data_IF_030212730283
#
_entry.id   IF_030212730283
#
_cell.length_a   1.000
_cell.length_b   1.000
_cell.length_c   1.000
_cell.angle_alpha   90.00
_cell.angle_beta   90.00
_cell.angle_gamma   90.00
#
_symmetry.space_group_name_H-M   'P 1'
#
loop_
_entity.id
_entity.type
_entity.pdbx_description
1 polymer ?
#
# COMPACT_ATOMS: atom_id res chain seq x y z
N UNK A 1 -26.24 -62.66 28.50
CA UNK A 1 -24.87 -62.52 27.64
C UNK A 1 -25.02 -62.73 26.17
N UNK A 2 -25.16 -62.41 25.18
CA UNK A 2 -24.63 -61.32 24.91
C UNK A 2 -25.16 -60.30 23.53
N UNK A 3 -24.76 -59.10 23.75
CA UNK A 3 -25.48 -58.51 22.48
C UNK A 3 -25.37 -57.65 21.13
N UNK A 4 -26.16 -57.19 20.37
CA UNK A 4 -26.02 -56.95 19.49
C UNK A 4 -25.06 -55.85 19.55
N UNK A 5 -24.26 -56.07 18.00
CA UNK A 5 -23.91 -54.88 17.27
C UNK A 5 -24.14 -54.76 15.34
N UNK A 6 -25.52 -54.02 15.23
CA UNK A 6 -25.55 -53.54 13.52
C UNK A 6 -25.19 -52.20 13.46
N UNK A 7 -23.51 -52.66 12.73
CA UNK A 7 -22.90 -51.31 12.65
C UNK A 7 -24.00 -50.23 11.06
N UNK A 8 -23.98 -48.98 11.56
CA UNK A 8 -24.72 -48.20 10.72
C UNK A 8 -23.80 -47.14 10.20
N UNK A 9 -22.99 -47.86 8.87
CA UNK A 9 -22.53 -46.79 7.75
C UNK A 9 -22.87 -45.50 7.72
N UNK A 10 -22.79 -44.56 8.90
CA UNK A 10 -23.19 -42.92 7.65
C UNK A 10 -22.41 -42.61 7.14
N UNK A 11 -22.62 -42.45 5.68
CA UNK A 11 -22.05 -42.13 4.88
C UNK A 11 -22.35 -40.09 4.96
N UNK A 12 -20.98 -39.68 5.58
CA UNK A 12 -20.43 -38.38 5.44
C UNK A 12 -20.57 -37.82 3.90
N UNK A 13 -21.38 -37.14 3.06
CA UNK A 13 -21.24 -36.09 2.21
C UNK A 13 -20.68 -35.70 2.71
N UNK A 14 -19.46 -34.70 1.75
CA UNK A 14 -18.90 -33.39 1.62
C UNK A 14 -19.88 -32.42 1.53
N UNK A 15 -19.92 -31.71 2.81
CA UNK A 15 -20.70 -30.13 2.38
C UNK A 15 -19.50 -29.69 1.55
N UNK A 16 -19.75 -29.36 0.26
CA UNK A 16 -19.37 -28.57 -0.66
C UNK A 16 -19.59 -27.04 0.34
N UNK A 17 -18.44 -26.24 0.64
CA UNK A 17 -18.69 -25.13 0.81
C UNK A 17 -18.60 -23.66 -0.01
N UNK A 18 -20.12 -24.20 -0.51
CA UNK A 18 -20.70 -22.88 -1.13
C UNK A 18 -19.92 -21.80 -0.23
N UNK A 19 -18.56 -21.56 -1.16
CA UNK A 19 -17.74 -19.86 -1.30
C UNK A 19 -19.11 -18.56 -1.37
N UNK A 20 -19.58 -18.50 -0.63
CA UNK A 20 -20.66 -17.24 -1.04
C UNK A 20 -20.17 -16.40 -1.97
N UNK A 21 -20.46 -16.41 -3.05
CA UNK A 21 -19.60 -15.11 -4.37
C UNK A 21 -20.92 -13.80 -3.62
N UNK A 22 -20.22 -13.33 -2.91
CA UNK A 22 -20.32 -11.67 -2.62
C UNK A 22 -20.20 -11.12 -4.19
N UNK A 23 -20.64 -9.83 -3.95
CA UNK A 23 -20.69 -9.02 -5.18
C UNK A 23 -18.95 -8.91 -5.41
N UNK A 24 -18.34 -9.18 -6.47
CA UNK A 24 -16.66 -8.93 -7.04
C UNK A 24 -15.63 -8.68 -6.16
N UNK A 25 -15.13 -9.44 -6.00
CA UNK A 25 -14.10 -8.94 -5.13
C UNK A 25 -13.14 -10.66 -4.59
N UNK A 26 -11.98 -9.85 -4.41
CA UNK A 26 -10.67 -11.03 -4.13
C UNK A 26 -10.78 -10.99 -2.28
N UNK A 27 -10.92 -12.08 -1.60
CA UNK A 27 -10.03 -12.53 -0.30
C UNK A 27 -8.61 -12.55 -0.08
N UNK A 28 -8.30 -11.93 0.41
CA UNK A 28 -6.60 -11.96 0.58
C UNK A 28 -6.46 -12.44 2.14
N UNK A 29 -5.26 -13.15 2.51
CA UNK A 29 -5.41 -13.77 3.93
C UNK A 29 -3.50 -13.76 4.08
N UNK A 30 -3.14 -14.08 5.05
CA UNK A 30 -1.80 -14.26 5.10
C UNK A 30 -1.54 -13.90 6.70
N UNK A 31 -0.74 -14.64 7.69
CA UNK A 31 -0.31 -14.10 8.95
C UNK A 31 -1.24 -14.28 9.84
N UNK A 32 -2.70 -14.18 9.51
CA UNK A 32 -3.55 -13.61 10.60
C UNK A 32 -4.52 -13.11 9.94
N UNK A 33 -4.02 -12.23 9.09
CA UNK A 33 -4.82 -10.74 8.61
C UNK A 33 -5.87 -11.19 7.31
N UNK A 34 -6.75 -10.80 7.32
CA UNK A 34 -7.84 -11.22 6.26
C UNK A 34 -8.33 -9.77 5.85
N UNK A 35 -8.96 -9.98 4.63
CA UNK A 35 -9.19 -8.70 3.96
C UNK A 35 -10.44 -9.08 2.64
N UNK A 36 -11.30 -8.27 2.25
CA UNK A 36 -12.02 -8.38 1.27
C UNK A 36 -12.28 -7.74 0.41
N UNK A 37 -11.20 -7.10 -0.58
CA UNK A 37 -11.43 -6.65 -1.57
C UNK A 37 -12.15 -6.48 -2.60
N UNK A 38 -12.85 -5.47 -2.63
CA UNK A 38 -13.80 -5.21 -4.23
C UNK A 38 -13.02 -4.18 -4.76
N UNK A 39 -13.22 -4.25 -6.06
CA UNK A 39 -13.22 -2.78 -7.18
C UNK A 39 -14.17 -2.37 -7.87
N UNK A 40 -14.46 -0.78 -7.53
CA UNK A 40 -15.64 -0.53 -8.55
C UNK A 40 -14.79 0.28 -9.80
N UNK A 41 -15.91 0.93 -10.63
CA UNK A 41 -15.62 1.13 -11.97
C UNK A 41 -13.73 2.20 -11.93
N UNK A 42 -13.09 2.54 -13.11
CA UNK A 42 -11.64 3.38 -12.31
C UNK A 42 -11.01 2.06 -11.57
N UNK A 43 -11.35 1.16 -11.02
CA UNK A 43 -10.46 0.78 -10.23
C UNK A 43 -10.79 0.80 -8.64
N UNK A 44 -11.36 1.38 -7.96
CA UNK A 44 -11.60 2.11 -6.37
C UNK A 44 -11.77 1.08 -5.78
N UNK A 45 -10.72 0.82 -4.74
CA UNK A 45 -10.65 -0.47 -3.65
C UNK A 45 -11.74 -0.24 -2.50
N UNK A 46 -12.39 -1.01 -2.24
CA UNK A 46 -13.51 -1.30 -1.67
C UNK A 46 -12.61 -2.07 -0.91
N UNK A 47 -12.55 -2.19 0.67
CA UNK A 47 -11.46 -3.01 1.59
C UNK A 47 -12.94 -3.27 2.92
N UNK A 48 -12.61 -4.43 2.92
CA UNK A 48 -13.74 -4.96 4.37
C UNK A 48 -12.81 -5.60 4.81
N UNK A 49 -12.93 -5.61 6.38
CA UNK A 49 -12.69 -6.34 7.53
C UNK A 49 -12.91 -6.43 8.84
N UNK A 50 -12.45 -7.10 9.71
CA UNK A 50 -12.87 -7.65 10.97
C UNK A 50 -12.12 -6.87 12.24
N UNK A 51 -10.84 -5.88 11.69
CA UNK A 51 -10.18 -5.14 12.55
C UNK A 51 -8.84 -4.07 12.09
N UNK A 52 -8.68 -3.97 12.50
CA UNK A 52 -7.28 -2.57 12.14
C UNK A 52 -6.40 -3.53 11.55
N UNK A 53 -6.03 -4.54 11.89
CA UNK A 53 -5.13 -5.27 11.50
C UNK A 53 -5.10 -6.16 9.87
N UNK A 54 -6.29 -6.05 9.50
CA UNK A 54 -6.93 -6.69 8.57
C UNK A 54 -7.39 -5.29 7.30
N UNK A 55 -7.79 -5.02 8.04
CA UNK A 55 -8.02 -3.42 7.44
C UNK A 55 -6.55 -2.68 6.78
N UNK A 56 -6.04 -2.57 7.34
CA UNK A 56 -4.29 -2.44 6.89
C UNK A 56 -3.79 -3.44 6.05
N UNK A 57 -3.89 -4.69 5.98
CA UNK A 57 -3.44 -5.36 5.28
C UNK A 57 -4.03 -5.16 3.92
N UNK A 58 -5.70 -5.16 3.69
CA UNK A 58 -6.09 -5.18 2.28
C UNK A 58 -6.13 -4.16 2.02
N UNK A 59 -5.68 -2.78 2.43
CA UNK A 59 -5.36 -1.58 2.10
C UNK A 59 -3.86 -1.20 1.45
N UNK A 60 -2.84 -2.05 2.42
CA UNK A 60 -1.79 -1.92 1.54
C UNK A 60 -1.66 -2.96 0.40
N UNK A 61 -2.46 -4.12 -0.03
CA UNK A 61 -2.51 -5.04 -0.84
C UNK A 61 -2.84 -4.30 -1.73
N UNK A 62 -4.08 -3.86 -1.75
CA UNK A 62 -4.63 -2.88 -2.57
C UNK A 62 -3.79 -1.46 -3.40
N UNK A 63 -3.51 -0.95 -2.28
CA UNK A 63 -2.40 0.28 -3.03
C UNK A 63 -0.83 -0.31 -3.58
N UNK A 64 -0.01 -1.50 -2.92
CA UNK A 64 0.86 -2.25 -4.12
C UNK A 64 0.42 -2.33 -5.27
N UNK A 65 -0.87 -3.18 -5.47
CA UNK A 65 -1.33 -3.59 -7.22
C UNK A 65 -1.13 -1.70 -7.66
N UNK A 66 -1.79 -0.88 -7.44
CA UNK A 66 -1.80 0.18 -8.26
C UNK A 66 -0.33 0.89 -8.07
N UNK A 67 0.30 1.13 -7.03
CA UNK A 67 1.11 2.21 -7.21
C UNK A 67 2.95 1.54 -6.51
N UNK A 68 2.94 0.30 -6.77
CA UNK A 68 4.20 -0.59 -6.04
C UNK A 68 5.49 0.25 -6.78
N UNK A 69 5.50 0.87 -7.76
CA UNK A 69 6.88 1.65 -8.22
C UNK A 69 6.96 3.06 -7.60
N UNK A 70 5.94 3.82 -7.04
CA UNK A 70 5.75 5.17 -6.56
C UNK A 70 6.34 4.61 -5.03
N UNK A 71 5.77 3.86 -4.57
CA UNK A 71 5.91 3.43 -3.17
C UNK A 71 7.22 2.71 -2.58
N UNK A 72 8.21 2.03 -4.11
CA UNK A 72 9.19 1.70 -3.87
C UNK A 72 10.23 2.72 -4.11
N UNK A 73 10.13 3.98 -4.76
CA UNK A 73 10.50 5.42 -4.81
C UNK A 73 10.39 5.91 -3.80
N UNK A 74 9.32 6.33 -2.83
CA UNK A 74 9.06 6.46 -1.67
C UNK A 74 10.19 6.16 -0.23
N UNK A 75 10.29 4.87 -0.35
CA UNK A 75 10.60 3.28 0.45
C UNK A 75 12.32 4.00 0.28
N UNK A 76 13.33 3.25 -0.81
CA UNK A 76 14.32 4.11 -1.49
C UNK A 76 14.86 5.42 -0.73
N UNK A 77 13.97 6.55 -0.89
CA UNK A 77 14.21 7.96 -0.11
C UNK A 77 14.30 8.04 1.37
N UNK A 78 13.13 7.55 1.23
CA UNK A 78 12.91 7.47 2.96
C UNK A 78 14.14 6.90 3.61
N UNK A 79 14.98 5.83 2.99
CA UNK A 79 15.91 5.03 3.70
C UNK A 79 17.31 5.26 3.61
N UNK A 80 17.48 6.17 2.55
CA UNK A 80 18.59 7.39 1.83
C UNK A 80 19.50 6.45 0.83
N UNK A 81 18.59 5.69 0.23
CA UNK A 81 19.35 4.31 -0.48
C UNK A 81 19.20 4.76 -2.24
N UNK A 82 19.02 6.54 -2.16
CA UNK A 82 18.74 6.49 -4.04
C UNK A 82 19.80 6.67 -4.58
N UNK A 83 20.98 7.31 -4.11
CA UNK A 83 22.33 7.27 -4.12
C UNK A 83 22.79 5.41 -4.95
N UNK A 84 22.21 4.78 -4.41
CA UNK A 84 22.77 3.36 -4.83
C UNK A 84 22.17 3.28 -5.94
N UNK A 85 21.09 3.38 -6.14
CA UNK A 85 20.12 2.34 -6.98
C UNK A 85 19.90 3.28 -8.42
N UNK A 86 19.88 4.85 -8.03
CA UNK A 86 19.25 6.30 -9.38
C UNK A 86 20.57 7.04 -9.71
N UNK A 87 21.78 6.89 -9.06
CA UNK A 87 23.07 7.87 -9.37
C UNK A 87 23.20 8.55 -7.86
N UNK A 88 24.11 8.97 -7.51
CA UNK A 88 24.50 10.45 -6.58
C UNK A 88 23.78 11.68 -7.57
N UNK A 89 24.39 11.78 -8.51
CA UNK A 89 23.88 13.15 -9.69
C UNK A 89 22.83 13.16 -9.94
N UNK A 90 22.23 11.99 -9.40
CA UNK A 90 20.21 12.26 -10.04
C UNK A 90 19.53 13.07 -9.52
N UNK A 91 18.50 13.43 -10.06
CA UNK A 91 17.66 14.45 -9.41
C UNK A 91 16.51 13.91 -8.76
N UNK A 92 15.30 14.67 -7.55
CA UNK A 92 14.30 13.99 -7.14
C UNK A 92 13.53 15.52 -6.48
N UNK A 93 12.41 15.49 -6.45
CA UNK A 93 11.71 15.79 -5.75
C UNK A 93 12.39 16.81 -4.37
N UNK A 94 13.36 15.96 -4.15
CA UNK A 94 14.13 17.12 -2.56
C UNK A 94 15.57 17.40 -3.24
N UNK A 95 15.30 17.26 -4.53
CA UNK A 95 17.04 18.08 -5.02
C UNK A 95 17.84 16.37 -5.14
N UNK A 96 19.36 16.69 -5.41
CA UNK A 96 20.02 15.79 -5.97
C UNK A 96 19.91 14.46 -4.86
N UNK A 97 19.90 13.42 -5.75
CA UNK A 97 20.23 12.11 -4.59
C UNK A 97 21.07 11.84 -3.13
N UNK A 98 22.08 11.91 -3.58
CA UNK A 98 23.61 12.35 -2.35
C UNK A 98 22.88 13.24 -1.21
N UNK A 99 22.27 14.51 -1.60
CA UNK A 99 21.61 15.09 -0.51
C UNK A 99 20.66 14.76 0.34
N UNK A 100 19.79 14.00 -0.45
CA UNK A 100 18.29 13.49 0.01
C UNK A 100 18.88 11.99 1.15
N UNK A 101 19.87 11.34 0.44
CA UNK A 101 19.98 10.58 0.99
C UNK A 101 20.83 10.56 2.56
N UNK A 102 21.83 11.93 2.34
CA UNK A 102 22.37 12.37 3.49
C UNK A 102 21.58 12.74 4.53
N UNK A 103 20.05 13.42 3.67
CA UNK A 103 19.27 13.83 5.01
C UNK A 103 18.43 13.18 5.49
N UNK A 104 18.03 12.15 4.65
CA UNK A 104 17.24 10.95 5.80
C UNK A 104 17.73 9.92 6.19
N UNK A 105 19.48 9.77 5.86
CA UNK A 105 20.27 8.71 6.82
C UNK A 105 20.07 9.70 8.28
N UNK A 106 20.47 10.89 8.30
CA UNK A 106 20.88 11.98 9.01
C UNK A 106 19.11 12.02 9.80
N UNK A 107 18.29 11.85 9.69
CA UNK A 107 16.94 12.15 10.19
C UNK A 107 16.92 10.32 10.70
N UNK A 108 17.22 9.56 10.37
CA UNK A 108 17.02 7.98 10.84
C UNK A 108 17.66 7.49 11.90
N UNK A 109 19.20 8.26 11.82
CA UNK A 109 20.09 8.26 12.54
C UNK A 109 20.02 8.78 14.16
N UNK A 110 18.89 9.99 13.96
CA UNK A 110 18.46 10.55 14.77
C UNK A 110 17.33 10.26 15.87
N UNK A 111 16.77 9.14 15.18
CA UNK A 111 16.22 7.95 15.78
C UNK A 111 14.49 8.91 16.25
N UNK A 112 14.22 9.92 15.58
CA UNK A 112 13.08 10.79 15.84
C UNK A 112 12.15 10.57 15.51
N UNK A 113 11.42 9.61 14.36
CA UNK A 113 10.25 9.12 14.26
C UNK A 113 10.17 7.89 15.49
N UNK A 114 10.79 7.12 15.48
CA UNK A 114 10.75 6.09 16.58
C UNK A 114 10.51 6.60 18.21
N UNK A 115 11.09 7.64 18.42
CA UNK A 115 10.83 8.50 19.51
C UNK A 115 9.19 9.07 19.39
N UNK A 116 9.04 9.63 18.48
CA UNK A 116 7.60 10.17 17.97
C UNK A 116 6.43 8.99 17.87
N UNK A 117 7.18 7.91 17.77
CA UNK A 117 5.74 6.73 17.26
C UNK A 117 5.70 5.53 19.14
N UNK A 118 6.77 6.03 19.64
CA UNK A 118 6.70 5.40 21.02
C UNK A 118 6.19 5.96 22.19
N UNK A 119 5.69 7.58 21.98
CA UNK A 119 4.53 8.38 22.43
C UNK A 119 3.38 7.48 22.73
N UNK A 120 2.60 7.98 24.15
CA UNK A 120 0.88 7.35 24.23
C UNK A 120 0.31 8.59 23.53
N UNK A 121 -0.95 7.87 23.16
CA UNK A 121 -2.07 8.78 22.71
C UNK A 121 -2.36 9.87 23.69
N UNK A 122 -2.59 11.03 23.36
CA UNK A 122 -2.88 11.44 21.95
C UNK A 122 -1.66 12.19 20.73
N UNK A 123 -0.38 11.81 21.97
CA UNK A 123 0.88 12.61 21.42
C UNK A 123 1.16 11.63 20.63
N UNK A 124 1.33 10.67 20.63
CA UNK A 124 1.56 9.42 19.53
C UNK A 124 0.57 8.73 19.13
N UNK A 125 0.77 7.42 18.05
CA UNK A 125 -0.68 6.91 17.35
C UNK A 125 -1.13 5.89 18.42
N UNK A 126 -2.52 5.57 17.91
CA UNK A 126 -3.59 4.84 19.10
C UNK A 126 -3.26 3.06 18.47
N UNK A 127 -3.62 2.49 19.54
CA UNK A 127 -3.15 0.74 18.96
C UNK A 127 -3.70 0.35 18.20
N UNK A 128 -4.90 0.95 17.46
CA UNK A 128 -5.63 0.53 16.19
C UNK A 128 -4.40 1.25 15.08
N UNK A 129 -4.64 2.40 15.04
CA UNK A 129 -3.20 3.02 13.80
C UNK A 129 -2.36 2.34 13.86
N UNK A 130 -1.35 1.46 15.11
CA UNK A 130 0.04 0.65 14.99
C UNK A 130 -0.96 0.06 14.06
N UNK A 131 -1.29 -0.95 15.01
CA UNK A 131 -2.17 -2.15 14.21
C UNK A 131 -2.33 -2.17 12.57
N UNK A 132 -3.06 -0.89 12.05
CA UNK A 132 -3.60 -0.62 10.95
C UNK A 132 -2.10 -0.46 9.87
N UNK A 133 -1.28 0.04 10.57
CA UNK A 133 0.15 0.59 9.57
C UNK A 133 0.97 -0.67 9.61
N UNK A 134 1.21 -1.68 10.76
CA UNK A 134 1.45 -2.64 10.84
C UNK A 134 1.12 -3.94 9.89
N UNK A 135 -0.34 -4.24 9.53
CA UNK A 135 -1.36 -4.74 8.51
C UNK A 135 -1.05 -4.32 7.01
N UNK A 136 -0.84 -2.77 7.01
CA UNK A 136 -0.46 -2.34 5.86
C UNK A 136 0.84 -2.33 5.42
N UNK A 137 2.28 -2.64 5.43
CA UNK A 137 3.13 -3.33 5.85
C UNK A 137 3.15 -4.51 5.02
N UNK A 138 2.41 -5.39 5.84
CA UNK A 138 2.35 -7.17 5.50
C UNK A 138 1.44 -6.78 4.38
N UNK A 139 0.57 -6.11 3.86
CA UNK A 139 -0.11 -6.49 2.80
C UNK A 139 0.31 -6.07 1.50
N UNK A 140 1.55 -4.58 1.33
CA UNK A 140 2.11 -4.68 0.92
C UNK A 140 3.56 -5.27 0.25
N UNK A 141 4.05 -6.28 1.63
CA UNK A 141 4.93 -7.25 1.69
C UNK A 141 4.05 -8.65 0.66
N UNK A 142 3.28 -8.71 0.94
CA UNK A 142 2.59 -9.70 0.45
C UNK A 142 2.29 -9.67 -0.96
N UNK A 143 1.69 -8.33 -1.74
CA UNK A 143 1.87 -8.24 -3.23
C UNK A 143 3.32 -8.79 -4.21
N UNK A 144 4.73 -7.96 -3.18
CA UNK A 144 5.74 -8.37 -3.98
C UNK A 144 5.66 -9.52 -4.16
N UNK A 145 5.57 -10.82 -3.18
CA UNK A 145 5.80 -12.11 -2.95
C UNK A 145 4.54 -12.68 -4.21
N UNK A 146 3.68 -12.12 -4.38
CA UNK A 146 2.40 -13.07 -5.06
C UNK A 146 2.91 -12.15 -6.95
N UNK A 147 3.25 -11.08 -6.77
CA UNK A 147 3.63 -10.83 -8.54
C UNK A 147 4.86 -11.07 -8.45
N UNK A 148 6.06 -10.76 -7.78
CA UNK A 148 7.68 -11.48 -7.76
C UNK A 148 8.08 -10.18 -8.87
N UNK A 149 9.13 -9.58 -8.56
CA UNK A 149 9.96 -8.25 -8.89
C UNK A 149 9.67 -8.03 -10.98
N UNK A 150 9.81 -9.26 -11.61
CA UNK A 150 9.80 -9.44 -13.16
C UNK A 150 8.47 -9.58 -13.93
N UNK A 151 7.45 -8.82 -12.95
CA UNK A 151 6.15 -8.96 -13.20
C UNK A 151 5.46 -7.70 -13.29
N UNK A 152 6.19 -6.87 -12.51
CA UNK A 152 5.99 -5.55 -12.26
C UNK A 152 5.79 -4.60 -13.54
N UNK A 153 4.61 -3.92 -13.44
CA UNK A 153 4.16 -3.35 -14.26
C UNK A 153 5.05 -1.88 -15.34
N UNK A 154 6.37 -1.68 -14.82
CA UNK A 154 7.31 -0.53 -15.34
C UNK A 154 8.81 -0.75 -15.45
N UNK A 155 9.50 -1.22 -16.73
CA UNK A 155 11.29 -1.30 -16.78
C UNK A 155 11.95 -0.38 -15.71
N UNK A 156 11.39 0.43 -15.11
CA UNK A 156 11.69 1.22 -13.74
C UNK A 156 11.88 0.53 -12.68
N UNK A 157 11.07 -0.50 -12.54
CA UNK A 157 10.67 -1.51 -11.49
C UNK A 157 12.05 -2.35 -10.67
N UNK A 158 12.71 -2.48 -12.19
CA UNK A 158 14.07 -2.87 -11.84
C UNK A 158 15.18 -2.19 -11.21
N UNK A 159 15.01 -0.56 -11.50
CA UNK A 159 15.98 0.89 -10.98
C UNK A 159 15.63 1.24 -9.68
N UNK A 160 14.34 0.57 -8.96
CA UNK A 160 13.56 0.90 -7.89
C UNK A 160 13.45 -0.36 -6.99
N UNK A 161 14.20 -1.59 -6.99
CA UNK A 161 14.74 -2.27 -6.40
C UNK A 161 13.28 -2.50 -5.24
N UNK A 162 11.99 -2.82 -5.96
CA UNK A 162 10.88 -2.90 -4.25
C UNK A 162 11.34 -3.49 -3.67
N UNK A 163 11.74 -3.28 -2.39
CA UNK A 163 11.94 -3.80 -1.12
C UNK A 163 11.01 -3.84 -0.12
N UNK A 164 10.85 -4.86 0.74
CA UNK A 164 9.74 -5.26 1.44
C UNK A 164 9.97 -3.99 2.74
N UNK A 165 9.19 -3.47 3.28
CA UNK A 165 8.88 -2.21 4.31
C UNK A 165 8.42 -2.66 5.39
N UNK A 166 9.13 -2.31 6.47
CA UNK A 166 8.67 -2.51 7.79
C UNK A 166 7.97 -1.46 8.42
N UNK A 167 6.68 -1.72 9.24
CA UNK A 167 5.62 -0.73 9.55
C UNK A 167 6.80 0.46 9.86
N UNK A 168 7.63 0.87 10.22
CA UNK A 168 8.42 1.89 10.96
C UNK A 168 8.05 2.58 9.23
N UNK A 169 8.53 2.17 8.01
CA UNK A 169 8.86 2.94 7.11
C UNK A 169 7.62 3.49 6.38
N UNK A 170 6.34 2.41 6.78
CA UNK A 170 5.30 3.05 6.19
C UNK A 170 4.29 4.32 7.04
N UNK A 171 5.20 4.71 8.49
CA UNK A 171 4.64 5.72 8.73
C UNK A 171 5.15 6.67 8.70
N UNK A 172 6.66 7.09 8.14
CA UNK A 172 7.69 8.03 7.72
C UNK A 172 6.10 9.08 6.48
N UNK A 173 6.07 9.09 5.76
CA UNK A 173 5.34 9.53 4.64
C UNK A 173 3.85 10.57 5.40
N UNK A 174 3.31 9.43 6.25
CA UNK A 174 2.19 10.05 7.03
C UNK A 174 2.39 11.43 7.99
N UNK A 175 3.85 11.46 8.42
CA UNK A 175 4.18 12.48 9.28
C UNK A 175 4.96 13.41 8.32
N UNK A 176 5.40 13.30 7.16
CA UNK A 176 5.20 14.80 6.03
C UNK A 176 4.10 15.32 5.54
N UNK A 177 2.85 14.67 5.68
CA UNK A 177 1.65 15.01 4.97
C UNK A 177 0.95 15.57 6.04
N UNK A 178 0.92 16.11 7.20
CA UNK A 178 0.06 16.17 8.36
C UNK A 178 -1.16 17.55 7.94
N UNK A 179 -2.12 17.49 7.09
CA UNK A 179 -3.10 18.13 7.35
C UNK A 179 -4.60 17.91 7.16
N UNK A 180 -5.18 17.84 8.16
CA UNK A 180 -6.24 17.37 9.20
C UNK A 180 -7.33 16.43 8.19
N UNK A 181 -7.46 15.40 8.75
CA UNK A 181 -8.41 14.14 9.00
C UNK A 181 -9.23 14.79 9.74
N UNK A 182 -10.56 14.92 9.00
CA UNK A 182 -12.07 15.07 10.10
C UNK A 182 -12.76 13.59 10.05
N UNK A 183 -12.74 13.21 10.88
CA UNK A 183 -13.71 12.19 11.67
C UNK A 183 -15.23 12.37 11.12
N UNK A 184 -15.63 11.42 10.47
CA UNK A 184 -17.38 11.23 10.87
C UNK A 184 -17.52 9.97 11.09
N UNK A 185 -18.49 9.65 12.12
CA UNK A 185 -18.83 8.32 12.67
C UNK A 185 -19.88 7.67 11.37
N UNK A 186 -19.02 7.29 11.05
CA UNK A 186 -20.28 5.50 10.92
C UNK A 186 -19.46 4.39 10.88
N UNK A 187 -20.23 3.24 11.73
CA UNK A 187 -19.51 1.81 11.83
C UNK A 187 -18.93 1.12 11.25
N UNK A 188 -18.29 1.54 10.18
CA UNK A 188 -17.75 1.06 8.71
C UNK A 188 -16.45 1.78 8.21
N UNK A 189 -15.24 1.22 8.43
CA UNK A 189 -14.51 2.13 8.16
C UNK A 189 -14.18 1.55 6.16
N UNK A 190 -14.92 2.71 6.00
CA UNK A 190 -14.63 2.66 4.29
C UNK A 190 -13.74 3.88 3.89
N UNK A 191 -12.66 3.97 3.75
CA UNK A 191 -11.38 4.78 2.83
C UNK A 191 -11.48 4.68 1.27
N UNK A 192 -12.14 5.88 1.45
CA UNK A 192 -12.32 6.22 -0.31
C UNK A 192 -11.05 7.05 -0.68
N UNK A 193 -10.27 6.79 -1.36
CA UNK A 193 -8.77 7.77 -1.87
C UNK A 193 -9.13 8.26 -3.15
N UNK A 194 -8.88 10.05 -2.65
CA UNK A 194 -9.14 10.64 -4.06
C UNK A 194 -7.50 10.60 -4.90
N UNK A 195 -7.86 10.01 -5.98
CA UNK A 195 -6.33 10.23 -6.67
C UNK A 195 -6.70 11.50 -7.41
N UNK A 196 -6.37 12.65 -7.54
CA UNK A 196 -6.02 13.57 -8.82
C UNK A 196 -5.24 13.88 -9.41
N UNK A 197 -5.22 13.72 -10.73
CA UNK A 197 -4.47 13.12 -11.73
C UNK A 197 -3.89 14.45 -12.23
N UNK A 198 -4.01 15.39 -11.95
CA UNK A 198 -3.56 17.10 -12.34
C UNK A 198 -2.34 17.45 -12.09
N UNK A 199 -1.57 16.85 -11.68
CA UNK A 199 -0.22 17.31 -11.14
C UNK A 199 0.92 16.82 -12.20
N UNK A 200 1.04 15.86 -13.09
CA UNK A 200 1.97 16.22 -13.93
C UNK A 200 2.01 17.17 -15.04
N UNK A 201 1.22 17.39 -15.38
CA UNK A 201 1.14 18.12 -16.58
C UNK A 201 1.60 19.68 -16.40
N UNK A 202 1.85 20.34 -14.78
CA UNK A 202 2.37 21.42 -14.79
C UNK A 202 3.97 21.38 -15.02
N UNK A 203 4.73 20.11 -15.22
CA UNK A 203 6.48 20.31 -15.12
C UNK A 203 6.80 20.31 -16.76
N UNK A 204 5.47 20.02 -17.91
CA UNK A 204 6.04 20.33 -18.82
C UNK A 204 5.97 21.10 -20.13
N UNK A 205 7.59 21.84 -20.24
CA UNK A 205 7.49 23.48 -20.85
C UNK A 205 6.34 23.74 -22.06
N UNK A 206 6.47 24.72 -22.02
CA UNK A 206 5.86 25.49 -22.72
C UNK A 206 5.48 24.64 -24.23
N UNK A 207 3.91 24.28 -24.39
CA UNK A 207 3.80 23.87 -25.47
C UNK A 207 3.53 25.16 -26.59
N UNK A 208 4.44 24.62 -27.59
CA UNK A 208 4.40 25.73 -28.75
C UNK A 208 2.84 25.65 -29.71
N UNK A 209 2.13 26.71 -29.72
CA UNK A 209 0.77 26.46 -30.51
C UNK A 209 0.53 25.99 -32.25
N UNK A 210 0.16 25.58 -31.96
CA UNK A 210 -0.60 24.88 -33.65
C UNK A 210 -0.53 25.91 -34.47
N UNK A 211 0.30 26.02 -35.41
CA UNK A 211 -0.56 27.23 -36.64
C UNK A 211 -1.46 26.62 -36.95
N UNK A 212 -2.57 27.66 -37.59
CA UNK A 212 -4.06 26.84 -38.23
C UNK A 212 -3.35 26.30 -39.56
N UNK A 213 -4.27 25.37 -40.11
CA UNK A 213 -4.07 24.84 -41.36
C UNK A 213 -4.36 25.87 -42.68
N UNK A 214 -3.35 26.39 -43.51
CA UNK A 214 -3.82 27.27 -44.70
C UNK A 214 -4.47 26.21 -45.85
N UNK A 215 -6.08 26.25 -46.06
CA UNK A 215 -6.28 25.52 -46.95
C UNK A 215 -5.87 26.37 -48.60
N UNK A 216 -5.57 25.81 -49.05
CA UNK A 216 -5.00 25.79 -50.73
C UNK A 216 -5.76 25.12 -51.75
N UNK A 217 -6.85 26.08 -51.92
CA UNK A 217 -7.16 26.21 -53.39
C UNK A 217 -6.22 26.85 -54.73
#
# INVERSE_FOLDING_TARGET
AALCLTSATVALLPAASSAATGPGGETVAEGGHTAHISRTAYGIPHILARDFDGLGYGHGYAFAQDNVCELADQVVTLRGERSQFLRPGGESGEGANLASDTYYTGQRHAGTVQRLLDRKAPLGPTAELRRMVEGYAAGYNRYLRDTGVGKLPDDNAVRHHPSAISPLAAFCPLTARSGRVGQRRSDRLDIRFLCDPQRDEQRGGRLQEPRPFETAA
#
